data_IF_552659716745
#
_entry.id   IF_552659716745
#
_cell.length_a   1.000
_cell.length_b   1.000
_cell.length_c   1.000
_cell.angle_alpha   90.00
_cell.angle_beta   90.00
_cell.angle_gamma   90.00
#
_symmetry.space_group_name_H-M   'P 1'
#
loop_
_entity.id
_entity.type
_entity.pdbx_description
1 polymer ?
#
# COMPACT_ATOMS: atom_id res chain seq x y z
N UNK A 1 6.00 -3.00 -14.88
CA UNK A 1 5.83 -2.03 -13.81
C UNK A 1 6.29 -0.78 -14.87
N UNK A 2 5.08 -0.48 -14.34
CA UNK A 2 5.00 1.31 -14.92
C UNK A 2 5.72 2.51 -13.95
N UNK A 3 6.00 2.15 -12.94
CA UNK A 3 6.60 3.34 -11.55
C UNK A 3 7.35 1.81 -10.35
N UNK A 4 8.41 2.44 -10.09
CA UNK A 4 8.94 1.72 -8.96
C UNK A 4 8.34 1.77 -7.67
N UNK A 5 8.71 0.61 -6.25
CA UNK A 5 7.89 0.76 -5.58
C UNK A 5 8.15 1.64 -4.29
N UNK A 6 7.07 2.52 -3.76
CA UNK A 6 7.52 3.66 -3.17
C UNK A 6 6.76 3.23 -2.03
N UNK A 7 7.24 3.99 -0.87
CA UNK A 7 6.66 4.23 0.31
C UNK A 7 5.27 4.61 0.10
N UNK A 8 4.11 4.40 1.22
CA UNK A 8 2.60 5.19 1.10
C UNK A 8 2.56 5.20 2.26
N UNK A 9 1.72 6.33 2.42
CA UNK A 9 1.29 7.38 4.26
C UNK A 9 -0.20 7.62 3.58
N UNK A 10 -0.89 7.90 2.16
CA UNK A 10 -2.29 8.55 2.38
C UNK A 10 -2.98 7.17 1.77
N UNK A 11 -4.57 7.28 2.30
CA UNK A 11 -5.48 6.91 1.58
C UNK A 11 -6.59 8.17 0.63
N UNK A 12 -7.04 7.90 -0.21
CA UNK A 12 -8.24 8.75 -0.72
C UNK A 12 -9.02 8.70 0.88
N UNK A 13 -9.83 9.63 1.07
CA UNK A 13 -10.51 10.16 2.24
C UNK A 13 -11.78 9.49 2.06
N UNK A 14 -12.15 8.68 3.20
CA UNK A 14 -13.72 8.39 3.15
C UNK A 14 -14.51 9.11 4.15
N UNK A 15 -15.42 9.43 3.81
CA UNK A 15 -16.90 10.12 4.73
C UNK A 15 -16.47 10.02 5.96
N UNK A 16 -16.43 9.38 6.78
CA UNK A 16 -15.64 9.12 8.21
C UNK A 16 -14.60 9.47 8.47
N UNK A 17 -13.54 9.65 7.39
CA UNK A 17 -12.33 10.39 7.75
C UNK A 17 -12.63 11.72 7.52
N UNK A 18 -13.62 12.39 6.67
CA UNK A 18 -14.13 13.74 6.29
C UNK A 18 -15.01 14.77 7.61
N UNK A 19 -15.62 13.45 8.73
CA UNK A 19 -16.68 14.02 9.26
C UNK A 19 -15.60 14.74 10.74
N UNK A 20 -16.42 15.79 10.79
CA UNK A 20 -15.92 16.62 12.38
C UNK A 20 -15.25 17.73 11.83
N UNK A 21 -15.15 18.36 10.80
CA UNK A 21 -14.10 19.51 10.45
C UNK A 21 -12.64 19.47 10.98
N UNK A 22 -12.26 20.87 10.90
CA UNK A 22 -11.35 20.38 11.64
C UNK A 22 -10.58 19.76 12.48
N UNK A 23 -11.22 18.73 13.61
CA UNK A 23 -11.32 17.72 13.84
C UNK A 23 -10.96 16.29 13.42
N UNK A 24 -11.66 16.31 12.14
CA UNK A 24 -11.90 15.13 11.79
C UNK A 24 -10.43 14.62 10.99
N UNK A 25 -10.20 13.46 10.54
CA UNK A 25 -9.11 12.59 10.54
C UNK A 25 -8.02 13.22 9.04
N UNK A 26 -9.36 13.73 7.86
CA UNK A 26 -8.51 14.11 6.69
C UNK A 26 -8.00 15.34 7.15
N UNK A 27 -8.80 16.35 7.69
CA UNK A 27 -7.80 17.99 8.01
C UNK A 27 -6.77 17.76 8.94
N UNK A 28 -6.93 16.69 9.88
CA UNK A 28 -5.53 16.84 10.54
C UNK A 28 -4.51 15.93 9.48
N UNK A 29 -4.62 14.95 8.92
CA UNK A 29 -3.93 14.53 7.77
C UNK A 29 -3.19 15.69 6.86
N UNK A 30 -4.15 16.36 6.21
CA UNK A 30 -4.02 17.48 5.27
C UNK A 30 -3.10 18.48 6.09
N UNK A 31 -3.09 18.85 7.06
CA UNK A 31 -2.74 19.96 8.17
C UNK A 31 -1.19 19.44 8.55
N UNK A 32 -0.76 18.03 8.67
CA UNK A 32 0.27 17.62 8.81
C UNK A 32 0.93 17.19 7.74
N UNK A 33 0.79 17.55 6.04
CA UNK A 33 0.79 17.55 4.66
C UNK A 33 1.27 16.39 4.34
N UNK A 34 0.14 14.72 5.04
CA UNK A 34 0.49 13.78 4.26
C UNK A 34 0.38 13.28 3.15
N UNK A 35 -0.50 14.18 2.49
CA UNK A 35 -1.12 14.27 1.01
C UNK A 35 -0.30 14.88 0.50
N UNK A 36 0.83 15.46 0.75
CA UNK A 36 1.49 16.06 -0.02
C UNK A 36 2.92 16.02 -0.14
N UNK A 37 2.96 15.02 0.03
CA UNK A 37 4.64 14.29 0.78
C UNK A 37 4.93 13.96 -0.88
N UNK A 38 6.73 14.42 -1.13
CA UNK A 38 7.60 13.82 -1.82
C UNK A 38 8.97 13.25 -1.14
N UNK A 39 9.13 12.35 -2.05
CA UNK A 39 10.55 11.36 -1.36
C UNK A 39 11.40 12.06 -2.12
N UNK A 40 12.57 12.13 -1.09
CA UNK A 40 13.98 12.70 -1.59
C UNK A 40 14.81 11.10 -1.16
N UNK A 41 15.36 11.25 -2.11
CA UNK A 41 17.17 10.06 -1.95
C UNK A 41 17.83 10.75 -1.15
N UNK A 42 18.02 10.05 0.05
CA UNK A 42 19.30 10.99 1.14
C UNK A 42 20.36 10.00 0.58
N UNK A 43 20.02 8.65 0.13
CA UNK A 43 21.22 7.85 -0.06
C UNK A 43 20.91 6.52 -0.89
N UNK A 44 21.76 6.10 -1.80
CA UNK A 44 21.75 4.83 -2.69
C UNK A 44 22.64 4.40 -2.52
N UNK A 45 22.97 2.52 -2.12
CA UNK A 45 24.07 2.18 -2.38
C UNK A 45 23.82 0.54 -2.70
N UNK A 46 24.97 0.05 -3.32
CA UNK A 46 24.53 -1.39 -4.25
C UNK A 46 25.61 -1.71 -3.80
N UNK A 47 25.66 -3.24 -3.24
CA UNK A 47 26.26 -4.27 -2.77
C UNK A 47 26.15 -5.38 -3.56
N UNK A 48 27.06 -6.65 -3.95
CA UNK A 48 27.13 -7.78 -4.61
C UNK A 48 27.72 -8.53 -3.83
N UNK A 49 26.73 -8.69 -2.45
CA UNK A 49 27.66 -10.22 -1.10
C UNK A 49 27.98 -11.21 -1.96
N UNK A 50 26.96 -11.87 -3.60
CA UNK A 50 27.41 -12.90 -4.00
C UNK A 50 27.27 -13.10 -5.49
N UNK A 51 27.65 -13.76 -6.47
CA UNK A 51 27.56 -13.75 -7.61
C UNK A 51 26.08 -14.07 -7.94
N UNK A 52 24.90 -14.43 -7.90
CA UNK A 52 23.82 -14.23 -7.69
C UNK A 52 22.83 -13.07 -6.43
N UNK A 53 23.36 -12.96 -5.90
CA UNK A 53 22.95 -11.73 -5.06
C UNK A 53 23.21 -10.46 -5.00
N UNK A 54 21.81 -9.51 -5.55
CA UNK A 54 22.58 -7.88 -5.28
C UNK A 54 21.68 -7.72 -4.27
N UNK A 55 22.27 -6.67 -3.24
CA UNK A 55 21.50 -5.92 -2.41
C UNK A 55 21.78 -4.68 -2.58
N UNK A 56 20.39 -3.60 -3.08
CA UNK A 56 20.06 -2.20 -3.13
C UNK A 56 20.05 -1.56 -1.42
N UNK A 57 20.53 -0.89 -1.36
CA UNK A 57 19.89 -0.08 -0.13
C UNK A 57 19.50 1.12 -0.15
N UNK A 58 18.22 2.32 0.20
CA UNK A 58 18.16 3.13 -0.35
C UNK A 58 17.79 4.01 0.98
N UNK A 59 18.02 5.26 1.29
CA UNK A 59 17.23 6.30 2.18
C UNK A 59 16.19 6.84 1.88
N UNK A 60 15.18 6.79 2.11
CA UNK A 60 14.16 7.68 1.72
C UNK A 60 13.98 8.98 2.93
N UNK A 61 13.95 10.78 2.59
CA UNK A 61 13.32 11.89 3.60
C UNK A 61 11.57 11.82 2.95
N UNK A 62 10.67 11.67 3.59
CA UNK A 62 9.39 11.85 3.42
C UNK A 62 9.42 13.73 3.42
N UNK A 63 9.10 14.25 2.62
CA UNK A 63 9.29 15.95 3.31
C UNK A 63 7.69 16.60 2.27
N UNK A 64 7.85 17.68 2.74
CA UNK A 64 6.86 18.34 1.86
C UNK A 64 7.13 18.93 0.88
N UNK A 65 6.34 18.70 0.03
CA UNK A 65 6.42 19.31 -1.55
C UNK A 65 6.52 20.80 -1.28
N UNK A 66 7.82 21.39 -1.85
CA UNK A 66 8.06 22.54 -2.25
C UNK A 66 7.46 23.35 -3.56
N UNK A 67 6.37 24.51 -3.71
CA UNK A 67 5.54 24.86 -4.48
C UNK A 67 6.60 25.51 -5.49
N UNK A 68 7.99 25.50 -5.36
CA UNK A 68 8.99 25.45 -6.85
C UNK A 68 9.76 24.35 -7.29
N UNK A 69 9.52 23.16 -6.17
CA UNK A 69 10.45 21.88 -5.89
C UNK A 69 11.72 22.04 -5.25
N UNK A 70 12.04 23.28 -5.13
CA UNK A 70 13.62 23.24 -4.15
C UNK A 70 13.08 22.60 -2.64
N UNK A 71 14.57 22.20 -2.68
CA UNK A 71 14.34 21.54 -1.00
C UNK A 71 15.12 22.45 -0.47
N UNK A 72 14.69 23.13 1.08
CA UNK A 72 15.19 23.88 1.90
C UNK A 72 16.29 23.35 2.57
N UNK A 73 17.98 23.05 2.20
CA UNK A 73 19.00 22.83 3.07
C UNK A 73 19.40 22.82 4.12
N UNK A 74 19.21 22.47 5.04
CA UNK A 74 19.43 23.09 6.37
C UNK A 74 18.85 22.97 7.73
N UNK A 75 17.31 22.37 7.82
CA UNK A 75 16.37 22.20 8.93
C UNK A 75 15.81 20.81 8.35
N UNK A 76 15.81 19.84 9.02
CA UNK A 76 15.88 18.15 8.72
C UNK A 76 13.99 18.51 9.19
N UNK A 77 13.13 19.20 8.66
CA UNK A 77 11.81 18.65 8.67
C UNK A 77 11.19 17.60 7.98
N UNK A 78 11.81 16.43 8.12
CA UNK A 78 11.33 15.20 7.19
C UNK A 78 10.32 14.86 8.43
N UNK A 79 9.44 14.20 7.78
CA UNK A 79 7.98 13.92 8.25
C UNK A 79 8.05 12.29 8.57
N UNK A 80 8.84 11.96 7.21
CA UNK A 80 9.50 10.39 7.41
C UNK A 80 10.33 10.43 7.13
N UNK A 81 11.36 9.41 7.96
CA UNK A 81 12.84 8.51 7.46
C UNK A 81 12.49 7.30 6.98
N UNK A 82 13.16 6.92 5.96
CA UNK A 82 12.77 5.37 5.03
C UNK A 82 13.65 4.82 4.89
N UNK A 83 14.42 3.60 5.15
CA UNK A 83 15.32 2.61 4.96
C UNK A 83 14.79 1.65 4.07
N UNK A 84 14.47 1.23 2.98
CA UNK A 84 14.51 0.52 1.95
C UNK A 84 15.47 -0.27 1.38
N UNK A 85 15.62 -1.92 1.93
CA UNK A 85 16.57 -2.45 1.45
C UNK A 85 15.98 -3.41 0.06
N UNK A 86 16.52 -3.79 -0.96
CA UNK A 86 15.81 -4.39 -1.89
C UNK A 86 16.82 -5.79 -2.17
N UNK A 87 16.70 -6.96 -2.04
CA UNK A 87 17.44 -8.02 -1.49
C UNK A 87 17.31 -8.75 -3.07
N UNK A 88 17.85 -8.78 -4.39
CA UNK A 88 17.67 -9.50 -5.81
C UNK A 88 18.59 -10.88 -6.07
N UNK A 89 17.30 -11.82 -5.57
CA UNK A 89 18.38 -13.42 -6.00
C UNK A 89 18.28 -13.57 -7.48
N UNK A 90 19.15 -14.57 -7.73
CA UNK A 90 19.65 -14.79 -8.93
C UNK A 90 18.04 -15.45 -9.74
N UNK A 91 16.86 -15.98 -8.85
CA UNK A 91 15.81 -16.85 -9.25
C UNK A 91 14.76 -15.81 -9.84
N UNK A 92 15.20 -14.36 -9.78
CA UNK A 92 14.29 -13.59 -10.08
C UNK A 92 13.33 -12.54 -8.40
N UNK A 93 13.38 -13.49 -7.64
CA UNK A 93 13.32 -12.83 -6.61
C UNK A 93 13.78 -11.37 -6.04
N UNK A 94 12.71 -11.24 -5.12
CA UNK A 94 12.96 -9.81 -4.70
C UNK A 94 12.40 -9.57 -3.33
N UNK A 95 13.57 -9.94 -2.30
CA UNK A 95 12.72 -9.22 -0.99
C UNK A 95 12.92 -7.39 -0.61
N UNK A 96 12.06 -7.05 -0.59
CA UNK A 96 12.34 -5.54 0.09
C UNK A 96 11.74 -5.39 1.50
N UNK A 97 12.83 -5.12 2.19
CA UNK A 97 12.63 -4.53 3.63
C UNK A 97 12.28 -3.86 4.23
N UNK A 98 11.35 -3.11 4.88
CA UNK A 98 11.07 -1.63 5.01
C UNK A 98 11.64 -1.22 6.52
N UNK A 99 11.87 -0.05 6.53
CA UNK A 99 12.02 0.41 8.32
C UNK A 99 11.62 2.09 8.24
N UNK A 100 10.34 2.24 8.89
CA UNK A 100 9.70 3.43 8.45
C UNK A 100 9.98 4.09 9.64
N UNK A 101 10.38 5.30 10.23
CA UNK A 101 10.20 6.10 11.08
C UNK A 101 9.79 7.65 10.78
N UNK A 102 7.97 7.46 11.40
CA UNK A 102 7.17 9.21 11.38
C UNK A 102 7.91 9.64 12.22
N UNK A 103 7.74 11.00 12.34
CA UNK A 103 7.58 11.92 13.20
C UNK A 103 6.47 11.68 14.18
N UNK A 104 6.91 11.79 15.30
CA UNK A 104 6.14 11.35 16.27
C UNK A 104 4.86 12.54 16.76
N UNK A 105 5.06 13.37 15.84
CA UNK A 105 3.95 15.21 16.37
C UNK A 105 3.31 14.52 15.05
N UNK A 106 2.64 13.59 14.26
CA UNK A 106 2.35 13.48 12.94
C UNK A 106 0.66 13.27 13.81
N UNK A 107 -0.27 13.00 13.48
CA UNK A 107 -1.61 12.63 13.50
C UNK A 107 -1.58 11.03 13.61
N UNK A 108 -2.37 10.46 13.84
CA UNK A 108 -2.53 8.63 13.26
C UNK A 108 -2.55 8.41 12.00
N UNK A 109 -1.50 7.49 11.32
CA UNK A 109 -1.34 7.62 9.75
C UNK A 109 -2.95 7.15 9.15
N UNK A 110 -2.95 7.50 8.06
CA UNK A 110 -3.96 6.83 7.25
C UNK A 110 -3.48 5.18 6.81
N UNK A 111 -2.39 4.81 6.66
CA UNK A 111 -1.59 3.55 6.58
C UNK A 111 -0.40 3.96 6.21
N UNK A 112 0.88 2.42 6.44
CA UNK A 112 2.23 2.44 6.02
C UNK A 112 2.34 0.87 5.75
N UNK A 113 2.69 1.37 3.90
CA UNK A 113 2.54 0.52 2.98
C UNK A 113 3.83 0.98 2.12
N UNK A 114 3.41 0.34 0.96
CA UNK A 114 3.93 0.44 -0.35
C UNK A 114 2.64 0.62 -1.54
N UNK A 115 3.31 1.18 -2.72
CA UNK A 115 2.71 1.92 -3.69
C UNK A 115 2.97 1.35 -4.85
N UNK A 116 2.94 1.10 -6.07
CA UNK A 116 3.31 0.66 -7.25
C UNK A 116 2.50 0.55 -8.36
N UNK A 117 2.94 0.57 -9.68
CA UNK A 117 1.89 0.43 -10.53
C UNK A 117 2.15 -0.62 -11.57
N UNK A 118 1.27 -1.38 -11.94
CA UNK A 118 1.10 -2.45 -13.01
C UNK A 118 0.71 -1.94 -14.21
N UNK A 119 1.32 -2.39 -15.06
CA UNK A 119 0.58 -2.22 -16.60
C UNK A 119 -1.17 -2.96 -16.67
N UNK A 120 -2.13 -2.05 -17.29
CA UNK A 120 -3.45 -2.72 -17.59
C UNK A 120 -3.82 -4.13 -17.96
N UNK A 121 -3.40 -4.48 -18.58
CA UNK A 121 -3.26 -6.36 -19.04
C UNK A 121 -2.84 -7.31 -17.86
N UNK A 122 -2.53 -6.93 -16.46
CA UNK A 122 -2.15 -8.00 -15.61
C UNK A 122 -3.52 -7.84 -14.62
N UNK A 123 -4.34 -8.13 -15.40
CA UNK A 123 -6.10 -7.36 -14.09
C UNK A 123 -6.25 -8.40 -13.80
N UNK A 124 -5.99 -9.70 -13.69
CA UNK A 124 -6.78 -11.08 -12.79
C UNK A 124 -5.94 -11.17 -11.17
N UNK A 125 -6.59 -11.30 -10.76
CA UNK A 125 -5.77 -10.95 -8.94
C UNK A 125 -6.64 -12.62 -8.82
N UNK A 126 -5.54 -12.94 -7.94
CA UNK A 126 -5.46 -14.52 -6.80
C UNK A 126 -5.18 -13.83 -5.96
N UNK A 127 -5.56 -14.35 -4.27
CA UNK A 127 -5.40 -13.76 -3.26
C UNK A 127 -5.29 -15.00 -2.23
N UNK A 128 -4.85 -15.40 -1.00
CA UNK A 128 -4.61 -15.39 0.21
C UNK A 128 -5.11 -14.63 1.07
N UNK A 129 -5.93 -14.65 1.88
CA UNK A 129 -6.77 -13.48 2.89
C UNK A 129 -8.29 -13.53 2.92
N UNK A 130 -8.19 -12.64 3.74
CA UNK A 130 -10.13 -12.26 3.38
C UNK A 130 -10.69 -11.65 2.20
N UNK A 131 -11.76 -12.04 2.49
CA UNK A 131 -12.77 -12.10 0.69
C UNK A 131 -13.95 -12.69 1.18
N UNK A 132 -14.91 -12.47 -0.27
CA UNK A 132 -14.67 -12.32 -1.27
C UNK A 132 -14.69 -11.01 -1.48
N UNK A 133 -15.34 -10.05 -0.23
CA UNK A 133 -15.77 -8.75 -0.45
C UNK A 133 -14.09 -7.86 -0.05
N UNK A 134 -15.16 -6.52 -0.33
CA UNK A 134 -14.33 -5.40 0.52
C UNK A 134 -14.16 -5.71 1.78
N UNK A 135 -13.39 -5.34 2.83
CA UNK A 135 -12.98 -5.61 4.20
C UNK A 135 -11.80 -4.38 4.74
N UNK A 136 -11.60 -4.07 6.33
CA UNK A 136 -10.85 -3.14 6.57
C UNK A 136 -10.88 -3.78 8.32
N UNK A 137 -9.55 -3.37 8.63
CA UNK A 137 -9.14 -3.72 10.24
C UNK A 137 -10.40 -3.92 11.11
N UNK A 138 -11.17 -3.44 10.93
CA UNK A 138 -12.39 -2.89 11.84
C UNK A 138 -13.46 -3.18 11.74
N UNK A 139 -13.51 -3.47 10.25
CA UNK A 139 -14.83 -4.09 9.47
C UNK A 139 -14.17 -5.31 8.76
N UNK A 140 -14.14 -6.56 9.44
CA UNK A 140 -13.51 -7.57 8.65
C UNK A 140 -14.26 -9.16 8.91
N UNK A 141 -14.55 -8.98 10.23
CA UNK A 141 -15.46 -10.46 10.69
C UNK A 141 -16.39 -11.45 9.98
N UNK A 142 -17.36 -10.78 9.01
CA UNK A 142 -18.04 -11.43 7.66
C UNK A 142 -17.01 -11.99 6.58
N UNK A 143 -15.41 -11.34 6.68
CA UNK A 143 -14.73 -11.91 5.52
C UNK A 143 -13.95 -12.81 5.83
N UNK A 144 -14.19 -14.61 5.08
CA UNK A 144 -13.60 -15.51 5.75
C UNK A 144 -12.05 -15.69 5.02
N UNK A 145 -10.76 -16.17 5.46
CA UNK A 145 -10.09 -16.76 5.43
C UNK A 145 -10.16 -17.80 3.93
N UNK A 146 -9.49 -17.68 2.99
CA UNK A 146 -9.64 -18.59 1.65
C UNK A 146 -8.86 -17.97 0.68
N UNK A 147 -8.89 -19.00 -0.69
CA UNK A 147 -8.16 -18.44 -1.93
C UNK A 147 -9.37 -17.59 -2.66
N UNK A 148 -9.36 -17.07 -3.59
CA UNK A 148 -10.46 -15.72 -3.74
C UNK A 148 -10.01 -15.64 -5.13
N UNK A 149 -10.30 -15.11 -6.37
CA UNK A 149 -9.98 -14.55 -7.54
C UNK A 149 -10.81 -13.50 -8.41
N UNK A 150 -10.30 -12.78 -8.91
CA UNK A 150 -11.51 -11.21 -9.00
C UNK A 150 -10.20 -10.92 -10.07
N UNK A 151 -11.30 -9.85 -11.21
CA UNK A 151 -10.59 -8.86 -11.88
C UNK A 151 -10.34 -7.64 -11.15
N UNK A 152 -9.18 -6.84 -11.42
CA UNK A 152 -9.05 -5.16 -11.37
C UNK A 152 -10.47 -4.97 -10.75
N UNK A 153 -11.32 -4.51 -12.23
CA UNK A 153 -12.40 -4.36 -11.90
C UNK A 153 -13.50 -4.33 -11.24
N UNK A 154 -13.35 -5.74 -11.03
CA UNK A 154 -14.40 -6.84 -10.10
C UNK A 154 -13.77 -6.03 -8.36
N UNK A 155 -12.67 -5.92 -8.19
CA UNK A 155 -12.23 -5.14 -6.54
C UNK A 155 -13.03 -3.33 -6.41
N UNK A 156 -13.40 -3.17 -7.26
CA UNK A 156 -13.97 -1.64 -7.14
C UNK A 156 -15.73 -1.47 -6.77
N UNK A 157 -15.41 -0.95 -5.35
CA UNK A 157 -16.79 -0.61 -4.87
C UNK A 157 -17.10 0.67 -5.01
N UNK A 158 -18.05 0.46 -5.91
CA UNK A 158 -19.16 2.10 -6.63
C UNK A 158 -19.69 3.01 -5.46
N UNK A 159 -19.21 3.22 -4.77
CA UNK A 159 -20.03 4.48 -3.36
C UNK A 159 -20.00 5.72 -4.19
N UNK A 160 -21.30 5.91 -4.00
CA UNK A 160 -21.64 7.17 -4.71
C UNK A 160 -21.05 8.67 -4.84
N UNK A 161 -20.47 8.69 -3.52
CA UNK A 161 -19.34 9.63 -3.08
C UNK A 161 -17.63 9.05 -3.43
N UNK A 162 -16.91 8.59 -4.40
CA UNK A 162 -15.68 8.35 -4.00
C UNK A 162 -14.88 8.65 -3.32
N UNK A 163 -14.17 7.33 -2.66
CA UNK A 163 -13.05 7.90 -2.05
C UNK A 163 -12.20 6.08 -1.35
N UNK A 164 -11.60 6.32 -0.39
CA UNK A 164 -10.92 4.20 0.00
C UNK A 164 -12.18 3.43 -0.47
N UNK A 165 -11.58 2.35 -1.29
CA UNK A 165 -12.71 1.47 -1.51
C UNK A 165 -11.72 -0.26 -2.05
N UNK A 166 -12.40 -1.19 -1.94
CA UNK A 166 -11.45 -2.35 -2.52
C UNK A 166 -10.39 -2.81 -1.80
N UNK A 167 -10.35 -2.36 -0.25
CA UNK A 167 -9.41 -3.29 0.26
C UNK A 167 -9.55 -4.77 0.97
N UNK A 168 -9.01 -5.42 0.83
CA UNK A 168 -8.75 -6.96 1.04
C UNK A 168 -7.92 -6.87 2.81
N UNK A 169 -8.45 -7.77 3.49
CA UNK A 169 -7.44 -7.65 5.07
C UNK A 169 -7.04 -9.12 4.93
N UNK A 170 -6.06 -9.17 5.79
CA UNK A 170 -5.28 -10.04 6.23
C UNK A 170 -4.79 -11.01 4.82
N UNK A 171 -4.56 -10.28 3.93
CA UNK A 171 -3.75 -11.03 3.13
C UNK A 171 -2.26 -11.77 3.16
N UNK A 172 -2.07 -12.81 2.66
CA UNK A 172 -0.77 -13.05 3.10
C UNK A 172 0.28 -12.98 1.59
N UNK A 173 -0.34 -13.33 0.38
CA UNK A 173 -0.20 -13.13 -0.55
C UNK A 173 -1.46 -12.74 -1.68
N UNK A 174 -0.76 -12.23 -2.94
CA UNK A 174 -1.57 -11.98 -3.79
C UNK A 174 -0.60 -12.01 -5.23
N UNK A 175 -1.71 -12.26 -6.34
CA UNK A 175 -1.03 -12.39 -7.66
C UNK A 175 -1.81 -11.32 -8.66
N UNK A 176 -1.22 -11.32 -9.50
CA UNK A 176 -1.61 -10.15 -10.46
C UNK A 176 -1.28 -10.64 -11.75
N UNK A 177 -2.33 -11.30 -12.71
CA UNK A 177 -1.56 -12.46 -13.94
C UNK A 177 -2.49 -11.25 -15.43
N UNK A 178 -1.83 -11.77 -16.60
CA UNK A 178 -2.10 -11.17 -17.65
C UNK A 178 -2.90 -12.44 -18.21
N UNK A 179 -3.63 -12.35 -19.09
CA UNK A 179 -4.31 -13.48 -19.98
C UNK A 179 -3.27 -14.99 -20.54
N UNK A 180 -2.42 -14.35 -20.85
CA UNK A 180 -1.17 -15.29 -21.00
C UNK A 180 -0.60 -15.97 -19.40
N UNK A 181 -1.48 -15.72 -18.07
CA UNK A 181 -0.64 -16.47 -17.10
C UNK A 181 0.82 -15.56 -16.34
N UNK A 182 1.09 -14.23 -17.48
CA UNK A 182 2.39 -13.45 -16.90
C UNK A 182 2.06 -12.48 -15.94
N UNK A 183 2.78 -13.12 -14.98
CA UNK A 183 2.52 -11.44 -13.90
C UNK A 183 3.67 -11.35 -12.73
N UNK A 184 3.15 -10.67 -11.81
CA UNK A 184 3.94 -10.70 -10.68
C UNK A 184 2.44 -11.46 -9.45
N UNK A 185 3.55 -12.14 -8.66
CA UNK A 185 3.30 -12.70 -7.16
C UNK A 185 4.10 -11.78 -5.99
N UNK A 186 3.01 -11.53 -5.32
CA UNK A 186 3.75 -10.70 -3.73
C UNK A 186 3.64 -11.15 -2.70
N UNK A 187 3.64 -11.40 -1.44
CA UNK A 187 3.96 -11.76 0.24
C UNK A 187 4.22 -11.39 1.13
N UNK A 188 3.73 -11.52 1.51
CA UNK A 188 4.60 -11.42 3.31
C UNK A 188 5.92 -11.86 3.51
N UNK A 189 6.65 -11.27 3.67
CA UNK A 189 8.38 -11.92 4.18
C UNK A 189 8.69 -12.13 5.62
N UNK A 190 9.10 -13.05 6.07
CA UNK A 190 9.74 -13.23 7.27
C UNK A 190 8.85 -13.28 8.48
N UNK A 191 8.72 -12.54 9.43
CA UNK A 191 7.87 -12.72 10.56
C UNK A 191 6.99 -11.55 10.14
N UNK A 192 6.90 -10.53 8.92
CA UNK A 192 5.79 -9.47 8.75
C UNK A 192 4.66 -10.03 9.00
N UNK A 193 3.67 -9.70 9.75
CA UNK A 193 1.96 -10.09 9.82
C UNK A 193 1.51 -9.76 8.23
N UNK A 194 0.55 -10.48 8.16
CA UNK A 194 -0.25 -10.39 7.30
C UNK A 194 -1.11 -8.84 6.51
N UNK A 195 -1.02 -8.51 5.53
CA UNK A 195 -1.30 -7.17 4.87
C UNK A 195 -2.33 -6.79 4.48
N UNK A 196 -3.14 -5.40 4.34
CA UNK A 196 -3.92 -4.71 3.74
C UNK A 196 -3.42 -4.51 2.02
N UNK A 197 -4.17 -5.41 1.44
CA UNK A 197 -3.83 -4.58 0.02
C UNK A 197 -5.18 -4.74 -0.57
N UNK A 198 -5.19 -3.62 -1.75
CA UNK A 198 -5.88 -3.04 -3.00
C UNK A 198 -5.25 -2.77 -4.14
N UNK A 199 -6.08 -3.09 -5.16
CA UNK A 199 -5.93 -2.64 -6.80
C UNK A 199 -6.99 -2.10 -7.68
N UNK A 200 -6.81 -1.32 -7.91
CA UNK A 200 -8.05 -0.45 -8.54
C UNK A 200 -7.21 0.40 -9.88
N UNK A 201 -8.03 1.11 -11.26
CA UNK A 201 -7.84 1.60 -12.22
C UNK A 201 -8.10 2.99 -11.66
N UNK A 202 -8.48 3.09 -10.65
CA UNK A 202 -8.92 4.90 -9.89
C UNK A 202 -8.11 4.95 -9.25
N UNK A 203 -6.84 5.46 -9.01
CA UNK A 203 -5.71 6.91 -8.61
C UNK A 203 -6.23 6.99 -7.43
N UNK A 204 -5.38 6.76 -6.31
CA UNK A 204 -5.98 7.52 -4.70
C UNK A 204 -6.51 8.69 -5.41
N UNK A 205 -5.52 9.69 -5.70
CA UNK A 205 -5.61 10.85 -6.63
C UNK A 205 -7.02 11.48 -7.11
N UNK A 206 -7.25 9.79 -7.83
CA UNK A 206 -8.89 10.62 -8.89
C UNK A 206 -9.74 10.16 -7.55
N UNK A 207 -9.89 9.15 -6.84
CA UNK A 207 -10.87 8.90 -5.90
C UNK A 207 -11.02 10.18 -4.92
N UNK A 208 -9.84 10.70 -4.36
CA UNK A 208 -10.31 12.01 -3.95
C UNK A 208 -11.03 13.14 -4.51
N UNK A 209 -10.72 13.45 -5.64
CA UNK A 209 -10.83 14.02 -6.84
C UNK A 209 -12.04 14.28 -6.76
N UNK A 210 -12.77 12.94 -7.19
CA UNK A 210 -14.02 13.06 -7.34
C UNK A 210 -15.22 13.16 -6.89
N UNK A 211 -15.99 13.79 -6.77
CA UNK A 211 -17.46 13.83 -6.04
C UNK A 211 -18.65 13.07 -6.71
N UNK A 212 -18.45 12.24 -7.53
CA UNK A 212 -19.98 11.59 -8.35
C UNK A 212 -19.10 10.51 -9.05
N UNK A 213 -19.83 9.31 -9.36
CA UNK A 213 -18.93 7.87 -9.78
C UNK A 213 -18.87 8.50 -11.26
N UNK A 214 -19.69 9.23 -11.83
CA UNK A 214 -19.98 9.36 -13.57
C UNK A 214 -18.34 10.35 -13.55
N UNK A 215 -17.75 10.97 -12.53
CA UNK A 215 -16.80 11.70 -13.10
C UNK A 215 -15.40 11.11 -12.94
N UNK A 216 -15.14 9.63 -12.35
CA UNK A 216 -14.17 8.89 -12.64
C UNK A 216 -13.65 8.59 -13.77
N UNK A 217 -12.54 8.87 -13.70
CA UNK A 217 -11.26 8.47 -14.88
C UNK A 217 -10.45 7.20 -14.77
N UNK A 218 -10.88 6.57 -15.23
CA UNK A 218 -10.05 4.76 -15.21
C UNK A 218 -8.67 5.01 -15.80
N UNK A 219 -8.03 5.21 -14.86
CA UNK A 219 -6.14 5.39 -15.66
C UNK A 219 -6.02 4.01 -16.31
N UNK A 220 -4.47 4.46 -16.81
CA UNK A 220 -3.93 3.27 -18.11
C UNK A 220 -3.07 2.57 -17.67
N UNK A 221 -3.19 2.53 -15.69
CA UNK A 221 -2.42 1.25 -15.74
C UNK A 221 -3.35 0.77 -13.96
N UNK A 222 -2.66 0.03 -13.44
CA UNK A 222 -3.61 -0.22 -11.77
C UNK A 222 -2.59 0.22 -10.93
N UNK A 223 -3.06 0.98 -10.04
CA UNK A 223 -2.78 1.26 -8.65
C UNK A 223 -2.64 0.05 -7.75
N UNK A 224 -1.52 -0.26 -6.99
CA UNK A 224 -1.45 -1.40 -6.40
C UNK A 224 -0.90 -0.86 -5.05
N UNK A 225 -2.22 -1.03 -3.66
CA UNK A 225 -1.16 -0.74 -2.55
C UNK A 225 -0.51 -2.38 -1.61
N UNK A 226 0.45 -2.11 -1.04
CA UNK A 226 0.54 -3.73 0.21
C UNK A 226 0.37 -2.82 1.72
N UNK A 227 -0.20 -3.02 2.15
CA UNK A 227 0.26 -2.12 3.59
C UNK A 227 0.44 -3.23 4.31
N UNK A 228 1.64 -3.05 5.13
CA UNK A 228 1.91 -3.13 6.88
C UNK A 228 0.76 -3.08 7.84
N UNK A 229 0.63 -1.53 7.89
CA UNK A 229 -0.85 -1.52 8.45
C UNK A 229 -1.47 -0.55 7.86
N UNK A 230 -3.41 -0.65 7.71
CA UNK A 230 -3.65 0.44 7.29
C UNK A 230 -4.73 1.06 8.62
N UNK A 231 -5.22 2.13 8.71
CA UNK A 231 -6.15 2.88 9.93
C UNK A 231 -7.88 2.05 9.37
N UNK A 232 -8.39 1.92 10.66
CA UNK A 232 -9.86 1.62 10.19
C UNK A 232 -10.86 2.57 9.76
N UNK A 233 -11.95 2.31 9.45
CA UNK A 233 -12.58 2.82 8.34
C UNK A 233 -13.49 3.93 9.93
N UNK A 234 -14.11 3.35 10.80
CA UNK A 234 -14.80 3.78 11.97
C UNK A 234 -16.12 4.00 11.75
N UNK A 235 -16.83 4.68 11.89
CA UNK A 235 -18.93 4.94 11.68
C UNK A 235 -19.16 4.80 13.55
N UNK A 236 -18.83 4.91 13.91
CA UNK A 236 -19.98 5.01 15.50
C UNK A 236 -20.84 6.29 14.92
N UNK A 237 -20.18 7.14 14.50
CA UNK A 237 -20.92 8.33 13.79
C UNK A 237 -20.13 8.32 12.37
N UNK A 238 -20.44 10.06 11.86
CA UNK A 238 -19.84 10.53 10.46
C UNK A 238 -19.53 11.87 10.72
N UNK A 239 -19.48 12.29 11.50
CA UNK A 239 -18.89 13.78 12.28
C UNK A 239 -18.38 14.00 13.52
N UNK A 240 -17.64 13.19 13.80
CA UNK A 240 -16.57 13.10 14.68
C UNK A 240 -15.39 11.66 14.18
N UNK A 241 -14.21 12.08 14.74
CA UNK A 241 -13.43 10.72 14.33
C UNK A 241 -13.42 9.90 15.48
N UNK A 242 -14.16 8.68 14.68
CA UNK A 242 -14.73 7.54 15.13
C UNK A 242 -13.65 6.45 15.33
N UNK A 243 -12.56 6.03 14.55
CA UNK A 243 -11.73 4.86 14.83
C UNK A 243 -11.72 4.82 15.93
N UNK A 244 -11.84 3.63 16.51
CA UNK A 244 -11.44 3.21 17.91
C UNK A 244 -10.18 2.85 18.08
N UNK A 245 -9.26 3.35 19.32
CA UNK A 245 -7.84 3.26 19.51
C UNK A 245 -7.03 2.03 18.78
N UNK A 246 -7.32 0.72 19.45
CA UNK A 246 -7.06 -0.22 18.30
C UNK A 246 -6.93 -0.54 17.04
N UNK A 247 -7.69 0.26 16.46
CA UNK A 247 -7.66 0.47 14.87
C UNK A 247 -7.04 1.38 14.39
N UNK A 248 -6.41 2.55 15.25
CA UNK A 248 -5.83 3.43 14.85
C UNK A 248 -4.27 3.25 14.21
N UNK A 249 -3.41 3.65 13.67
CA UNK A 249 -1.97 3.60 13.30
C UNK A 249 -0.94 4.45 14.00
N UNK A 250 -0.73 4.44 15.07
CA UNK A 250 0.77 5.49 15.54
C UNK A 250 1.80 5.69 14.93
N UNK A 251 2.20 7.09 15.00
CA UNK A 251 3.31 7.76 14.51
C UNK A 251 4.44 7.29 15.22
N UNK A 252 4.21 5.67 15.49
CA UNK A 252 5.83 5.11 15.87
C UNK A 252 6.50 4.61 14.81
N UNK A 253 8.59 4.06 15.30
CA UNK A 253 8.80 2.89 14.00
C UNK A 253 7.81 2.08 13.45
N UNK A 254 7.91 1.46 12.51
CA UNK A 254 7.64 -0.11 11.88
C UNK A 254 8.37 -0.85 11.18
N UNK A 255 8.71 -1.66 11.14
CA UNK A 255 9.51 -2.60 10.32
C UNK A 255 8.75 -3.60 9.36
N UNK A 256 8.62 -3.95 8.22
CA UNK A 256 8.23 -4.63 7.51
C UNK A 256 8.50 -5.43 6.04
N UNK A 257 8.63 -6.58 5.92
CA UNK A 257 9.46 -7.52 4.83
C UNK A 257 8.27 -7.63 3.67
N UNK A 258 8.56 -7.71 2.45
CA UNK A 258 7.45 -7.97 1.32
C UNK A 258 8.77 -8.96 -0.06
N UNK A 259 7.86 -10.04 -0.46
CA UNK A 259 8.44 -10.54 -1.49
C UNK A 259 7.94 -10.58 -2.51
N UNK A 260 8.75 -9.92 -3.69
CA UNK A 260 8.26 -9.79 -5.40
C UNK A 260 8.56 -11.14 -6.04
N UNK A 261 7.72 -11.73 -7.31
CA UNK A 261 8.65 -12.88 -7.95
C UNK A 261 7.81 -13.01 -9.17
N UNK A 262 8.53 -13.36 -10.42
CA UNK A 262 7.61 -13.34 -11.60
C UNK A 262 6.94 -14.27 -11.51
N UNK A 263 5.58 -14.17 -12.13
CA UNK A 263 4.76 -15.59 -12.15
C UNK A 263 4.81 -16.17 -13.84
N UNK A 264 4.67 -17.36 -14.15
CA UNK A 264 4.48 -17.67 -15.14
C UNK A 264 2.82 -18.52 -15.50
N UNK A 265 2.71 -18.90 -16.83
CA UNK A 265 1.70 -19.95 -17.17
C UNK A 265 2.00 -21.35 -16.08
N UNK A 266 3.61 -21.47 -16.16
CA UNK A 266 3.91 -22.82 -15.11
C UNK A 266 3.82 -22.61 -13.78
N UNK A 267 3.75 -21.61 -13.36
CA UNK A 267 3.60 -21.34 -11.75
C UNK A 267 2.52 -20.59 -11.12
N UNK A 268 2.39 -21.22 -9.92
CA UNK A 268 0.83 -20.83 -9.60
C UNK A 268 1.19 -20.44 -8.18
N UNK A 269 0.69 -19.42 -7.63
CA UNK A 269 0.35 -18.46 -6.33
C UNK A 269 0.83 -19.63 -4.83
N UNK A 270 -0.32 -20.20 -5.01
CA UNK A 270 -0.25 -21.49 -4.37
C UNK A 270 0.94 -22.54 -3.86
N UNK A 271 1.45 -22.73 -5.11
CA UNK A 271 2.87 -23.56 -5.07
C UNK A 271 4.24 -22.94 -4.74
N UNK A 272 4.21 -21.53 -5.17
CA UNK A 272 5.40 -20.44 -4.41
C UNK A 272 4.76 -20.56 -3.09
N UNK A 273 3.55 -20.24 -2.63
CA UNK A 273 3.40 -20.14 -0.97
C UNK A 273 3.57 -20.99 -0.53
N UNK A 274 3.32 -22.75 -1.09
CA UNK A 274 3.57 -24.00 -0.50
C UNK A 274 4.98 -24.12 -0.10
N UNK A 275 6.24 -23.66 -1.57
CA UNK A 275 7.43 -23.74 -1.29
C UNK A 275 7.83 -23.26 -0.14
N UNK A 276 7.71 -22.05 0.41
CA UNK A 276 8.10 -21.36 2.00
C UNK A 276 7.65 -22.04 2.71
N UNK A 277 6.48 -22.70 2.82
CA UNK A 277 6.46 -23.34 4.08
C UNK A 277 7.05 -24.44 4.41
N UNK A 278 7.53 -25.21 3.54
CA UNK A 278 8.74 -26.81 3.91
C UNK A 278 9.67 -26.42 4.53
N UNK A 279 10.42 -25.32 4.68
CA UNK A 279 11.28 -25.00 5.59
C UNK A 279 11.02 -24.38 6.81
#
# INVERSE_FOLDING_TARGET
MNKGIFPCFWRAPTDNDKGGEQTSYCSRWKAAHIDSLSFVTKSCSIESPADNLVKIVVVYLGVLKSEDGSFEEGKSNALFNIDMIYTIYGSGDIIVESSVKPNSDLPPLPRIGVEFHLEKSVDQIKWYGRGPFECYPDRKASAHIGFYEQSVAGMHVPYIVPGESGGKADVRWVTFQNKDGLGIYASVYGNSPPMQMSASYYKTAELERATHIEELIKGDDIEVHLDHKHMGLGGDDSWTPSVHEKYLVPPVPYSYSIRLCPITAATSGYDIYKSQLQN
#
